data_IF_920572261546
#
_entry.id   IF_920572261546
#
_cell.length_a   1.000
_cell.length_b   1.000
_cell.length_c   1.000
_cell.angle_alpha   90.00
_cell.angle_beta   90.00
_cell.angle_gamma   90.00
#
_symmetry.space_group_name_H-M   'P 1'
#
loop_
_entity.id
_entity.type
_entity.pdbx_description
1 polymer ?
#
# COMPACT_ATOMS: atom_id res chain seq x y z
N UNK A 1 70.03 23.87 -9.96
CA UNK A 1 69.78 24.17 -8.82
C UNK A 1 70.75 25.32 -7.72
N UNK A 2 70.50 26.47 -7.79
CA UNK A 2 71.64 27.12 -6.35
C UNK A 2 70.87 27.31 -5.26
N UNK A 3 71.74 26.99 -3.99
CA UNK A 3 70.56 27.07 -2.79
C UNK A 3 70.02 28.12 -2.75
N UNK A 4 70.39 29.60 -3.15
CA UNK A 4 69.08 30.65 -3.39
C UNK A 4 67.97 30.24 -4.04
N UNK A 5 68.01 29.71 -4.85
CA UNK A 5 66.42 29.22 -5.53
C UNK A 5 66.28 28.29 -4.64
N UNK A 6 66.78 27.37 -4.27
CA UNK A 6 66.42 26.61 -3.51
C UNK A 6 64.90 26.77 -2.24
N UNK A 7 66.11 27.91 -1.45
CA UNK A 7 65.63 28.46 -0.04
C UNK A 7 64.06 29.43 -0.60
N UNK A 8 64.26 30.69 -1.56
CA UNK A 8 63.23 30.51 -2.26
C UNK A 8 62.05 30.09 -2.64
N UNK A 9 62.21 29.01 -3.16
CA UNK A 9 60.72 28.62 -3.32
C UNK A 9 60.45 27.45 -2.07
N UNK A 10 61.23 27.46 -1.25
CA UNK A 10 60.83 27.02 0.27
C UNK A 10 59.90 28.15 0.79
N UNK A 11 60.79 29.52 0.81
CA UNK A 11 59.64 30.44 1.16
C UNK A 11 58.89 30.75 0.32
N UNK A 12 58.42 30.50 -0.67
CA UNK A 12 57.46 30.90 -1.20
C UNK A 12 55.96 30.02 -0.98
N UNK A 13 56.85 28.40 -0.84
CA UNK A 13 55.91 27.69 -0.28
C UNK A 13 55.72 27.54 1.09
N UNK A 14 55.88 28.01 1.86
CA UNK A 14 55.45 28.55 3.73
C UNK A 14 54.33 29.80 3.41
N UNK A 15 54.57 30.63 2.45
CA UNK A 15 54.14 31.95 2.13
C UNK A 15 52.39 31.53 1.66
N UNK A 16 52.75 30.20 0.68
CA UNK A 16 51.18 30.26 0.17
C UNK A 16 50.48 29.16 1.08
N UNK A 17 51.34 28.08 1.47
CA UNK A 17 50.55 27.99 3.19
C UNK A 17 50.11 28.27 4.11
N UNK A 18 50.69 29.68 4.26
CA UNK A 18 50.55 30.40 5.64
C UNK A 18 49.36 31.93 5.10
N UNK A 19 49.59 31.99 4.12
CA UNK A 19 48.54 33.13 3.34
C UNK A 19 46.89 32.94 3.42
N UNK A 20 46.45 31.59 3.22
CA UNK A 20 44.72 31.12 3.94
C UNK A 20 44.81 31.09 5.67
N UNK A 21 46.05 31.23 6.41
CA UNK A 21 45.75 31.22 7.75
C UNK A 21 45.77 32.27 8.22
N UNK A 22 47.03 33.56 7.73
CA UNK A 22 46.98 35.02 7.40
C UNK A 22 45.40 35.54 7.57
N UNK A 23 44.73 35.53 6.44
CA UNK A 23 43.19 35.83 5.93
C UNK A 23 42.40 35.06 7.05
N UNK A 24 42.65 33.97 7.37
CA UNK A 24 41.66 33.41 8.61
C UNK A 24 41.87 34.35 10.04
N UNK A 25 43.24 34.52 10.04
CA UNK A 25 43.24 35.56 11.35
C UNK A 25 42.98 36.68 11.37
N UNK A 26 43.01 37.37 10.26
CA UNK A 26 42.34 38.39 9.48
C UNK A 26 40.41 38.36 10.09
N UNK A 27 40.17 37.69 9.13
CA UNK A 27 38.45 37.42 9.37
C UNK A 27 37.91 37.11 11.06
N UNK A 28 38.76 36.77 11.55
CA UNK A 28 38.44 36.16 13.05
C UNK A 28 39.00 37.58 13.76
N UNK A 29 39.93 38.65 13.24
CA UNK A 29 40.55 40.19 14.09
C UNK A 29 39.07 40.71 13.44
N UNK A 30 38.11 40.89 12.57
CA UNK A 30 37.58 42.07 11.61
C UNK A 30 35.82 41.22 12.41
N UNK A 31 35.72 39.86 12.55
CA UNK A 31 34.70 39.22 13.39
C UNK A 31 35.04 39.89 14.87
N UNK A 32 35.90 40.15 15.50
CA UNK A 32 36.26 40.32 16.78
C UNK A 32 36.21 42.04 17.06
N UNK A 33 36.37 42.54 15.89
CA UNK A 33 36.19 44.24 15.89
C UNK A 33 35.34 44.23 15.59
N UNK A 34 33.69 44.03 14.93
CA UNK A 34 32.78 44.02 14.41
C UNK A 34 31.71 43.78 15.75
N UNK A 35 32.11 42.43 16.57
CA UNK A 35 31.19 41.96 17.24
C UNK A 35 31.66 42.80 18.64
N UNK A 36 32.46 42.61 18.66
CA UNK A 36 32.91 43.26 20.37
C UNK A 36 32.33 44.90 20.34
N UNK A 37 32.37 46.08 19.57
CA UNK A 37 31.29 46.99 19.66
C UNK A 37 29.66 46.77 20.03
N UNK A 38 29.76 45.64 19.01
CA UNK A 38 27.76 45.05 18.89
C UNK A 38 27.55 44.34 20.13
N UNK A 39 28.04 43.78 20.77
CA UNK A 39 27.93 42.80 21.81
C UNK A 39 27.63 43.82 22.87
N UNK A 40 28.70 44.97 23.16
CA UNK A 40 28.27 45.95 24.33
C UNK A 40 27.05 46.72 24.04
N UNK A 41 26.56 46.84 23.02
CA UNK A 41 24.81 47.76 22.74
C UNK A 41 23.97 46.10 23.02
N UNK A 42 24.08 44.79 22.91
CA UNK A 42 23.41 44.02 22.74
C UNK A 42 23.39 43.35 24.47
N UNK A 43 24.19 43.82 24.59
CA UNK A 43 24.31 43.65 26.61
C UNK A 43 23.77 44.93 27.12
N UNK A 44 23.83 45.60 26.60
CA UNK A 44 22.52 47.17 27.19
C UNK A 44 21.94 46.79 26.41
N UNK A 45 21.17 46.73 25.64
CA UNK A 45 19.80 46.30 25.25
C UNK A 45 18.98 45.47 25.95
N UNK A 46 20.17 44.51 26.39
CA UNK A 46 19.16 42.69 26.99
C UNK A 46 19.46 43.78 28.69
N UNK A 47 20.17 44.32 29.01
CA UNK A 47 20.08 45.04 30.74
C UNK A 47 18.66 45.61 30.56
N UNK A 48 18.56 46.91 29.75
CA UNK A 48 17.23 47.19 29.03
C UNK A 48 15.60 46.45 29.45
N UNK A 49 16.19 45.60 28.42
CA UNK A 49 14.87 44.62 28.48
C UNK A 49 14.37 43.69 29.41
N UNK A 50 15.16 43.27 29.89
CA UNK A 50 15.65 42.65 31.56
C UNK A 50 15.08 44.02 32.63
N UNK A 51 15.28 44.87 32.64
CA UNK A 51 14.35 46.00 33.82
C UNK A 51 13.03 46.52 33.01
N UNK A 52 12.54 45.73 31.47
CA UNK A 52 11.02 45.71 31.53
C UNK A 52 10.58 45.13 32.57
N UNK A 53 11.32 43.41 32.74
CA UNK A 53 10.78 42.72 32.93
C UNK A 53 10.57 42.72 34.60
N UNK A 54 9.86 43.63 34.67
CA UNK A 54 9.67 43.93 35.93
C UNK A 54 8.69 42.67 37.12
N UNK A 55 9.78 42.81 38.02
CA UNK A 55 9.22 41.92 39.24
C UNK A 55 9.42 40.15 39.38
N UNK A 56 9.85 39.16 38.23
CA UNK A 56 10.37 37.85 38.47
C UNK A 56 11.53 37.12 38.47
N UNK A 57 12.71 38.52 37.86
CA UNK A 57 13.75 37.89 36.98
C UNK A 57 15.11 38.41 38.14
N UNK A 58 15.28 37.27 38.61
CA UNK A 58 16.86 37.71 40.22
C UNK A 58 17.78 37.62 39.60
N UNK A 59 19.46 38.10 40.09
CA UNK A 59 20.51 37.34 39.13
C UNK A 59 21.18 35.81 39.62
N UNK A 60 20.12 35.69 41.07
CA UNK A 60 20.45 33.91 41.43
C UNK A 60 19.78 33.27 40.42
N UNK A 61 18.83 33.49 39.63
CA UNK A 61 18.03 32.69 38.38
C UNK A 61 19.07 32.86 37.17
N UNK A 62 19.67 33.78 36.97
CA UNK A 62 20.40 34.07 35.73
C UNK A 62 21.64 32.55 36.18
N UNK A 63 22.01 32.82 36.86
CA UNK A 63 22.87 31.98 37.90
C UNK A 63 22.72 30.34 37.62
N UNK A 64 21.38 30.03 38.12
CA UNK A 64 20.76 29.25 38.09
C UNK A 64 20.46 28.45 36.56
N UNK A 65 19.87 29.07 35.69
CA UNK A 65 19.79 28.88 34.26
C UNK A 65 21.10 28.74 33.88
N UNK A 66 21.92 29.27 33.52
CA UNK A 66 23.74 29.00 33.54
C UNK A 66 24.10 27.65 34.19
N UNK A 67 24.19 27.51 35.62
CA UNK A 67 24.34 26.00 36.00
C UNK A 67 23.37 25.05 35.47
N UNK A 68 22.01 25.53 35.73
CA UNK A 68 20.97 24.37 34.11
C UNK A 68 21.44 24.40 33.38
N UNK A 69 21.64 24.74 32.64
CA UNK A 69 22.32 24.97 31.13
C UNK A 69 23.58 24.47 30.94
N UNK A 70 24.55 24.46 31.63
CA UNK A 70 25.98 23.84 31.84
C UNK A 70 25.82 22.17 32.22
N UNK A 71 24.79 21.85 32.97
CA UNK A 71 24.25 20.63 33.60
C UNK A 71 23.59 20.41 32.36
N UNK A 72 22.65 20.82 31.51
CA UNK A 72 21.66 20.77 30.48
C UNK A 72 22.71 20.14 29.00
N UNK A 73 24.16 20.72 28.78
CA UNK A 73 25.16 20.34 27.71
C UNK A 73 24.85 19.16 27.73
N UNK A 74 24.99 18.05 28.35
CA UNK A 74 24.93 16.78 27.95
C UNK A 74 23.27 16.38 27.05
N UNK A 75 22.65 16.83 27.19
CA UNK A 75 21.38 16.75 26.85
C UNK A 75 21.34 17.39 25.66
N UNK A 76 21.80 18.70 25.20
CA UNK A 76 21.73 19.62 24.26
C UNK A 76 22.53 18.71 23.21
N UNK A 77 23.99 18.30 23.64
CA UNK A 77 24.84 17.62 22.76
C UNK A 77 24.31 15.79 21.99
N UNK A 78 23.57 15.41 22.99
CA UNK A 78 22.83 14.24 22.72
C UNK A 78 21.44 14.84 21.93
N UNK A 79 20.98 16.05 21.58
CA UNK A 79 20.09 15.83 21.36
C UNK A 79 20.56 16.34 19.23
N UNK A 80 21.74 17.07 19.58
CA UNK A 80 22.51 17.33 18.15
C UNK A 80 22.86 15.86 17.38
N UNK A 81 23.12 14.82 18.24
CA UNK A 81 23.65 13.98 17.83
C UNK A 81 22.47 13.14 17.08
N UNK A 82 21.48 12.93 17.78
CA UNK A 82 19.96 12.50 17.66
C UNK A 82 19.60 13.23 16.58
N UNK A 83 19.89 14.10 15.77
CA UNK A 83 19.66 14.89 15.07
C UNK A 83 20.60 14.51 13.32
N UNK A 84 21.90 14.60 13.83
CA UNK A 84 22.39 13.73 12.98
C UNK A 84 22.36 12.50 12.70
N UNK A 85 21.60 11.65 13.57
CA UNK A 85 21.45 10.18 13.18
C UNK A 85 19.90 10.34 12.30
N UNK A 86 19.43 11.25 12.74
CA UNK A 86 18.11 11.52 11.98
C UNK A 86 18.16 12.08 10.20
N UNK A 87 19.74 12.62 10.23
CA UNK A 87 19.70 13.02 8.66
C UNK A 87 20.60 11.95 8.00
N UNK A 88 21.33 11.20 8.94
CA UNK A 88 22.28 10.16 8.03
C UNK A 88 21.03 9.06 8.09
N UNK A 89 19.57 8.72 8.90
CA UNK A 89 18.87 7.80 8.01
C UNK A 89 18.28 8.45 7.11
N UNK A 90 17.88 9.97 6.69
CA UNK A 90 16.77 10.27 5.86
C UNK A 90 18.21 10.00 4.30
N UNK A 91 19.40 10.38 4.56
CA UNK A 91 20.48 10.52 3.15
C UNK A 91 20.37 8.66 3.07
N UNK A 92 20.17 8.25 3.88
CA UNK A 92 20.37 6.45 3.65
C UNK A 92 18.79 5.95 2.88
N UNK A 93 17.73 6.35 3.61
CA UNK A 93 16.61 5.94 2.70
C UNK A 93 16.39 6.81 1.49
N UNK A 94 17.11 8.12 1.36
CA UNK A 94 16.31 8.92 0.07
C UNK A 94 16.77 8.37 -1.17
N UNK A 95 17.73 7.27 -1.40
CA UNK A 95 17.95 6.71 -2.62
C UNK A 95 17.10 5.37 -3.08
N UNK A 96 17.06 5.02 -1.82
CA UNK A 96 15.63 3.45 -1.73
C UNK A 96 13.85 4.59 -1.81
N UNK A 97 13.83 5.41 -1.41
CA UNK A 97 12.50 6.15 -1.57
C UNK A 97 12.59 6.54 -2.96
N UNK A 98 14.08 6.99 -4.09
CA UNK A 98 14.22 7.72 -5.23
C UNK A 98 13.59 6.60 -5.90
N UNK A 99 13.82 5.19 -6.08
CA UNK A 99 13.63 4.11 -6.63
C UNK A 99 12.36 3.25 -6.44
N UNK A 100 11.92 3.45 -5.28
CA UNK A 100 10.84 2.30 -4.91
C UNK A 100 9.65 3.39 -4.93
N UNK A 101 9.40 4.52 -5.04
CA UNK A 101 8.02 5.58 -5.17
C UNK A 101 7.70 5.77 -6.52
N UNK A 102 8.79 5.66 -7.13
CA UNK A 102 8.22 5.77 -8.68
C UNK A 102 7.85 4.61 -9.31
N UNK A 103 8.80 3.35 -9.11
CA UNK A 103 7.93 1.98 -9.18
C UNK A 103 6.73 1.67 -8.28
N UNK A 104 6.43 2.16 -7.33
CA UNK A 104 4.63 1.75 -6.53
C UNK A 104 3.90 3.19 -7.11
N UNK A 105 4.62 4.27 -7.92
CA UNK A 105 3.55 5.10 -8.37
C UNK A 105 3.23 4.16 -10.17
N UNK A 106 4.37 3.67 -10.28
CA UNK A 106 3.97 3.09 -11.84
C UNK A 106 3.04 1.79 -11.96
N UNK A 107 2.69 0.78 -10.63
CA UNK A 107 1.83 -0.05 -10.56
C UNK A 107 0.91 0.18 -9.90
N UNK A 108 0.52 1.37 -9.61
CA UNK A 108 -0.57 1.95 -9.01
C UNK A 108 -1.50 2.38 -10.14
N UNK A 109 -0.70 2.92 -11.11
CA UNK A 109 -0.92 3.78 -12.42
C UNK A 109 -1.48 2.54 -13.41
N UNK A 110 -0.87 1.46 -13.64
CA UNK A 110 -1.55 -0.03 -14.19
C UNK A 110 -2.38 -0.47 -13.59
N UNK A 111 -2.47 -0.45 -12.09
CA UNK A 111 -4.16 -1.15 -11.66
C UNK A 111 -4.93 -0.08 -11.97
N UNK A 112 -4.74 1.39 -12.31
CA UNK A 112 -5.98 2.37 -12.03
C UNK A 112 -6.40 2.08 -13.96
N UNK A 113 -5.49 1.86 -14.64
CA UNK A 113 -5.56 1.48 -16.10
C UNK A 113 -6.20 0.14 -16.62
N UNK A 114 -6.05 -0.75 -15.53
CA UNK A 114 -6.38 -1.56 -15.28
C UNK A 114 -8.03 -1.94 -14.87
N UNK A 115 -8.37 -1.02 -14.41
CA UNK A 115 -9.75 -0.37 -13.66
C UNK A 115 -9.75 -1.50 -12.30
N UNK A 116 -8.59 -1.73 -11.70
CA UNK A 116 -8.81 -2.62 -10.20
C UNK A 116 -9.30 -1.94 -9.26
N UNK A 117 -8.98 -0.18 -9.01
CA UNK A 117 -9.69 0.41 -8.46
C UNK A 117 -11.28 0.99 -8.61
N UNK A 118 -11.46 1.05 -9.66
CA UNK A 118 -12.91 0.73 -10.51
C UNK A 118 -13.70 -0.05 -9.73
N UNK A 119 -13.53 -1.22 -9.64
CA UNK A 119 -13.86 -2.81 -9.92
C UNK A 119 -14.29 -2.41 -8.13
N UNK A 120 -12.69 -2.56 -7.16
CA UNK A 120 -12.69 -2.42 -5.81
C UNK A 120 -13.81 -1.49 -5.56
N UNK A 121 -13.91 -0.44 -5.54
CA UNK A 121 -14.84 0.46 -5.34
C UNK A 121 -16.39 0.38 -5.86
N UNK A 122 -16.89 -0.02 -6.53
CA UNK A 122 -18.01 -1.17 -7.29
C UNK A 122 -18.03 -1.38 -6.08
N UNK A 123 -17.51 -2.58 -6.20
CA UNK A 123 -17.41 -3.91 -4.76
C UNK A 123 -17.62 -3.03 -3.44
N UNK A 124 -17.34 -2.59 -3.42
CA UNK A 124 -17.60 -1.66 -1.34
C UNK A 124 -19.43 -1.13 -2.12
N UNK A 125 -19.45 -0.24 -2.92
CA UNK A 125 -20.67 0.13 -3.04
C UNK A 125 -22.00 -1.04 -2.92
N UNK A 126 -21.43 -2.23 -3.27
CA UNK A 126 -22.52 -3.16 -3.64
C UNK A 126 -22.52 -3.78 -2.10
N UNK A 127 -21.40 -3.80 -1.50
CA UNK A 127 -21.44 -4.11 0.19
C UNK A 127 -22.50 -3.38 1.32
N UNK A 128 -21.81 -1.82 0.47
CA UNK A 128 -22.71 -0.71 1.20
C UNK A 128 -24.10 -1.07 1.12
N UNK A 129 -24.63 -1.22 -0.11
CA UNK A 129 -26.53 -1.76 -0.65
C UNK A 129 -26.40 -3.04 -0.04
N UNK A 130 -26.19 -3.96 0.25
CA UNK A 130 -26.06 -5.11 0.89
C UNK A 130 -26.18 -4.70 2.45
N UNK A 131 -25.30 -4.22 2.96
CA UNK A 131 -25.67 -4.09 4.60
C UNK A 131 -26.92 -2.77 4.60
N UNK A 132 -27.21 -2.02 3.73
CA UNK A 132 -28.50 -1.45 4.34
C UNK A 132 -29.61 -2.38 3.66
N UNK A 133 -29.82 -3.06 2.76
CA UNK A 133 -30.91 -3.52 2.48
C UNK A 133 -31.07 -5.13 3.44
N UNK A 134 -30.15 -5.58 3.74
CA UNK A 134 -30.23 -6.78 4.41
C UNK A 134 -29.04 -6.91 5.84
N UNK A 135 -29.95 -7.78 6.90
CA UNK A 135 -29.36 -7.75 8.00
C UNK A 135 -28.46 -8.86 8.20
N UNK A 136 -27.46 -8.98 8.96
CA UNK A 136 -26.60 -9.40 9.48
C UNK A 136 -26.52 -11.06 8.78
N UNK A 137 -27.93 -11.40 9.53
CA UNK A 137 -28.38 -12.75 9.07
C UNK A 137 -28.88 -12.85 8.19
N UNK A 138 -29.44 -12.25 7.38
CA UNK A 138 -29.86 -12.56 5.75
C UNK A 138 -28.38 -12.59 5.05
N UNK A 139 -27.41 -11.71 5.30
CA UNK A 139 -26.40 -12.20 4.66
C UNK A 139 -25.57 -13.36 4.48
N UNK A 140 -26.18 -14.10 5.51
CA UNK A 140 -25.10 -14.94 6.18
C UNK A 140 -26.25 -16.69 5.92
N UNK A 141 -27.07 -16.65 5.71
CA UNK A 141 -28.37 -17.30 4.93
C UNK A 141 -28.01 -16.94 3.54
N UNK A 142 -28.02 -15.90 2.85
CA UNK A 142 -27.64 -15.81 1.37
C UNK A 142 -26.52 -16.13 1.27
N UNK A 143 -25.23 -16.22 1.54
CA UNK A 143 -23.80 -16.85 1.35
C UNK A 143 -24.29 -18.72 1.70
N UNK A 144 -24.62 -18.87 2.22
CA UNK A 144 -25.03 -20.45 2.55
C UNK A 144 -26.10 -20.98 1.31
N UNK A 145 -26.89 -20.36 1.16
CA UNK A 145 -27.51 -20.74 -0.48
C UNK A 145 -26.23 -20.24 -1.37
N UNK A 146 -25.77 -19.54 -1.64
CA UNK A 146 -24.79 -19.21 -2.63
C UNK A 146 -23.48 -20.30 -2.77
N UNK A 147 -23.11 -20.74 -1.82
CA UNK A 147 -22.26 -22.31 -1.10
C UNK A 147 -23.12 -23.14 -1.91
N UNK A 148 -24.46 -23.48 -1.67
CA UNK A 148 -25.17 -24.70 -2.08
C UNK A 148 -25.33 -24.32 -3.38
N UNK A 149 -25.45 -23.54 -3.85
CA UNK A 149 -25.89 -23.37 -5.36
C UNK A 149 -24.37 -23.58 -6.36
N UNK A 150 -22.94 -23.41 -5.90
CA UNK A 150 -21.51 -23.10 -6.01
C UNK A 150 -21.37 -24.96 -6.01
N UNK A 151 -22.24 -25.53 -4.46
CA UNK A 151 -21.70 -27.19 -5.07
C UNK A 151 -22.68 -27.78 -6.12
N UNK A 152 -24.22 -27.31 -6.29
CA UNK A 152 -24.95 -28.04 -7.43
C UNK A 152 -24.07 -27.33 -8.87
N UNK A 153 -23.41 -25.99 -8.97
CA UNK A 153 -22.55 -26.19 -10.21
C UNK A 153 -21.59 -27.01 -10.57
N UNK A 154 -20.73 -27.46 -8.97
CA UNK A 154 -19.63 -28.63 -9.47
C UNK A 154 -20.59 -30.16 -9.24
N UNK A 155 -20.94 -30.54 -8.56
CA UNK A 155 -22.01 -31.58 -9.04
C UNK A 155 -22.60 -31.50 -10.56
N UNK A 156 -22.94 -30.81 -11.32
CA UNK A 156 -23.07 -30.57 -12.83
C UNK A 156 -22.31 -30.91 -13.27
N UNK A 157 -20.67 -30.36 -13.34
CA UNK A 157 -19.93 -30.23 -13.79
C UNK A 157 -18.77 -31.64 -13.70
N UNK A 158 -19.46 -32.97 -13.43
CA UNK A 158 -19.23 -34.33 -12.81
C UNK A 158 -19.16 -34.51 -14.35
N UNK A 159 -17.84 -35.48 -14.64
CA UNK A 159 -17.75 -35.97 -15.94
C UNK A 159 -19.45 -36.78 -16.20
N UNK A 160 -20.01 -37.69 -15.57
CA UNK A 160 -21.13 -38.43 -15.75
C UNK A 160 -22.41 -37.41 -16.01
N UNK A 161 -22.49 -36.75 -15.53
CA UNK A 161 -23.93 -35.25 -15.75
C UNK A 161 -23.20 -34.28 -16.69
N UNK A 162 -22.30 -34.10 -16.81
CA UNK A 162 -22.07 -33.87 -18.18
C UNK A 162 -21.85 -34.33 -19.38
N UNK A 163 -21.93 -35.43 -19.73
CA UNK A 163 -22.15 -36.77 -20.71
C UNK A 163 -23.77 -36.98 -20.68
N UNK A 164 -24.62 -37.19 -19.69
CA UNK A 164 -25.84 -37.17 -19.72
C UNK A 164 -26.53 -35.53 -20.43
N UNK A 165 -26.14 -34.66 -20.30
CA UNK A 165 -26.56 -33.30 -20.62
C UNK A 165 -25.91 -33.22 -22.15
N UNK A 166 -24.97 -33.67 -22.20
CA UNK A 166 -24.47 -33.59 -23.70
C UNK A 166 -25.28 -34.37 -24.10
N UNK A 167 -25.49 -35.96 -24.56
CA UNK A 167 -26.58 -36.79 -24.89
C UNK A 167 -27.88 -36.19 -24.99
N UNK A 168 -28.48 -35.32 -23.95
CA UNK A 168 -30.00 -34.60 -23.51
C UNK A 168 -29.91 -33.40 -25.18
N UNK A 169 -28.56 -32.82 -25.36
CA UNK A 169 -28.61 -31.30 -26.13
C UNK A 169 -28.48 -32.03 -27.59
N UNK A 170 -27.91 -32.96 -27.91
CA UNK A 170 -27.74 -33.90 -28.96
C UNK A 170 -28.82 -34.12 -29.49
N UNK A 171 -29.70 -34.78 -28.95
CA UNK A 171 -31.00 -35.10 -29.21
C UNK A 171 -31.75 -34.14 -30.61
N UNK A 172 -32.25 -32.80 -29.97
CA UNK A 172 -32.54 -32.07 -30.75
C UNK A 172 -31.61 -31.63 -32.45
N UNK A 173 -30.57 -32.03 -32.35
CA UNK A 173 -29.65 -31.48 -33.31
C UNK A 173 -29.33 -33.05 -34.40
N UNK A 174 -29.57 -33.91 -33.76
CA UNK A 174 -29.54 -35.17 -34.84
C UNK A 174 -31.02 -35.33 -35.03
N UNK A 175 -32.00 -35.13 -34.60
CA UNK A 175 -33.62 -35.50 -34.76
C UNK A 175 -34.51 -34.16 -35.36
N UNK A 176 -35.10 -33.83 -36.59
CA UNK A 176 -35.28 -32.57 -36.64
C UNK A 176 -36.55 -32.84 -35.93
N UNK A 177 -36.81 -32.05 -34.74
CA UNK A 177 -37.96 -32.00 -33.93
C UNK A 177 -38.81 -31.10 -34.91
N UNK A 178 -38.44 -30.10 -35.93
CA UNK A 178 -39.45 -29.72 -36.77
C UNK A 178 -40.31 -30.31 -37.66
N UNK A 179 -40.18 -31.72 -38.10
CA UNK A 179 -41.05 -32.02 -38.87
C UNK A 179 -41.37 -33.64 -38.08
N UNK A 180 -41.33 -33.62 -36.71
CA UNK A 180 -42.24 -35.18 -35.96
C UNK A 180 -43.89 -35.27 -36.48
N UNK A 181 -44.30 -35.72 -37.15
CA UNK A 181 -45.71 -36.54 -38.13
C UNK A 181 -46.11 -36.99 -36.40
N UNK A 182 -47.58 -36.38 -36.58
CA UNK A 182 -48.29 -36.36 -35.23
C UNK A 182 -48.62 -38.09 -35.26
N UNK A 183 -48.31 -38.62 -34.18
CA UNK A 183 -48.94 -40.66 -34.26
C UNK A 183 -49.92 -40.17 -33.80
N UNK A 184 -50.80 -41.19 -34.55
CA UNK A 184 -52.10 -41.93 -33.90
C UNK A 184 -52.51 -42.44 -33.06
N UNK A 185 -53.40 -42.91 -32.35
CA UNK A 185 -53.22 -43.63 -30.95
C UNK A 185 -52.65 -45.30 -31.34
N UNK A 186 -53.22 -45.81 -32.29
CA UNK A 186 -52.69 -47.21 -32.56
C UNK A 186 -51.17 -47.09 -32.76
N UNK A 187 -50.55 -45.52 -33.85
CA UNK A 187 -48.94 -46.25 -33.58
C UNK A 187 -48.56 -45.23 -32.27
N UNK A 188 -49.19 -44.61 -31.77
CA UNK A 188 -48.66 -44.47 -30.19
C UNK A 188 -48.40 -46.43 -29.28
N UNK A 189 -49.25 -46.64 -29.44
CA UNK A 189 -49.43 -48.20 -28.85
C UNK A 189 -47.87 -49.15 -29.39
N UNK A 190 -48.10 -49.02 -30.88
CA UNK A 190 -46.53 -49.41 -31.38
C UNK A 190 -45.41 -49.27 -31.52
N UNK A 191 -45.19 -47.55 -31.60
CA UNK A 191 -44.20 -47.06 -30.87
C UNK A 191 -43.80 -47.25 -29.50
N UNK A 192 -44.27 -47.42 -28.17
CA UNK A 192 -44.01 -47.92 -27.01
C UNK A 192 -43.87 -49.73 -27.24
N UNK A 193 -43.65 -50.15 -28.35
CA UNK A 193 -43.60 -51.50 -28.39
C UNK A 193 -42.21 -51.69 -29.35
N UNK A 194 -41.62 -50.05 -29.64
CA UNK A 194 -39.87 -50.39 -30.23
C UNK A 194 -39.31 -50.31 -29.05
N UNK A 195 -37.88 -50.80 -29.48
CA UNK A 195 -36.71 -51.70 -28.51
C UNK A 195 -36.45 -50.01 -27.85
N UNK A 196 -36.19 -49.06 -28.79
CA UNK A 196 -35.74 -47.65 -28.58
C UNK A 196 -36.60 -47.08 -27.58
N UNK A 197 -37.58 -46.57 -27.70
CA UNK A 197 -38.54 -46.24 -26.73
C UNK A 197 -38.90 -46.87 -25.64
N UNK A 198 -38.46 -47.98 -25.45
CA UNK A 198 -38.24 -49.02 -24.10
C UNK A 198 -36.93 -49.01 -23.48
N UNK A 199 -36.31 -48.64 -23.74
CA UNK A 199 -34.67 -48.81 -23.67
C UNK A 199 -34.78 -46.76 -22.77
N UNK A 200 -35.22 -45.69 -23.57
CA UNK A 200 -35.62 -44.44 -22.99
C UNK A 200 -36.47 -44.48 -22.21
N UNK A 201 -37.69 -44.90 -21.96
CA UNK A 201 -39.10 -45.54 -20.80
C UNK A 201 -37.98 -46.20 -19.70
N UNK A 202 -37.33 -47.00 -19.63
CA UNK A 202 -36.11 -47.85 -18.96
C UNK A 202 -35.99 -47.02 -18.32
N UNK A 203 -34.75 -45.91 -19.07
CA UNK A 203 -33.93 -44.86 -18.68
C UNK A 203 -34.39 -43.58 -17.37
N UNK A 204 -35.68 -43.94 -17.99
CA UNK A 204 -36.70 -42.82 -17.54
C UNK A 204 -37.26 -43.19 -15.76
N UNK A 205 -37.46 -44.62 -16.10
CA UNK A 205 -38.33 -45.06 -14.96
C UNK A 205 -36.75 -45.24 -13.97
N UNK A 206 -35.69 -45.64 -14.34
CA UNK A 206 -34.71 -46.00 -12.89
C UNK A 206 -34.38 -44.43 -13.09
N UNK A 207 -34.26 -43.06 -13.34
CA UNK A 207 -34.28 -41.76 -12.81
C UNK A 207 -35.71 -41.70 -11.67
N UNK A 208 -36.45 -42.19 -12.15
CA UNK A 208 -37.82 -41.43 -11.56
C UNK A 208 -37.36 -42.65 -10.45
N UNK A 209 -37.31 -43.77 -10.37
CA UNK A 209 -36.90 -44.84 -8.85
C UNK A 209 -35.57 -44.17 -8.19
N UNK A 210 -34.71 -43.36 -8.61
CA UNK A 210 -33.84 -42.93 -8.17
C UNK A 210 -33.94 -41.66 -7.45
N UNK A 211 -35.13 -41.07 -7.86
CA UNK A 211 -35.20 -39.81 -7.15
C UNK A 211 -36.60 -40.13 -6.49
N UNK A 212 -37.10 -41.18 -6.50
CA UNK A 212 -38.07 -42.25 -5.16
C UNK A 212 -37.35 -42.19 -4.16
N UNK A 213 -35.46 -42.97 -4.01
CA UNK A 213 -34.58 -43.14 -3.19
C UNK A 213 -34.12 -42.21 -2.19
N UNK A 214 -34.42 -41.47 -2.85
CA UNK A 214 -33.84 -39.52 -2.22
C UNK A 214 -35.02 -39.20 -1.31
N UNK A 215 -35.95 -39.62 -1.07
CA UNK A 215 -37.13 -39.01 -0.33
C UNK A 215 -37.54 -40.30 0.87
N UNK A 216 -35.89 -40.81 1.77
CA UNK A 216 -36.01 -41.78 2.77
C UNK A 216 -34.86 -41.15 3.39
#
# INVERSE_FOLDING_TARGET
MTNEELILERLDRIESQLAPLADSAKGLKELKDDLVPRANEAVKFLITELVDVESSFQLEDLSLLVKKGLRSVRNLVFALEQLGNLIDFALTVEPLLKSTVPQMINYLDDLEQRGVFRIIKAMMGVRAKIAAAYTPKDIEEIGDGLVGLLGLARKLTHPEAMAFLEKIIDIPVQEDLSTCKRVGPVGLIAACCKSEVKEGLGVLIEVIKGLGKIKG
#
